data_IF_994493704790
#
_entry.id   IF_994493704790
#
_cell.length_a   1.000
_cell.length_b   1.000
_cell.length_c   1.000
_cell.angle_alpha   90.00
_cell.angle_beta   90.00
_cell.angle_gamma   90.00
#
_symmetry.space_group_name_H-M   'P 1'
#
loop_
_entity.id
_entity.type
_entity.pdbx_description
1 polymer ?
#
# COMPACT_ATOMS: atom_id res chain seq x y z
N UNK A 1 19.38 -46.63 -55.72
CA UNK A 1 18.81 -45.14 -55.11
C UNK A 1 17.99 -45.80 -53.91
N UNK A 2 18.37 -45.03 -52.66
CA UNK A 2 17.55 -45.55 -51.41
C UNK A 2 16.31 -45.46 -51.19
N UNK A 3 15.53 -45.95 -50.13
CA UNK A 3 14.25 -45.93 -49.57
C UNK A 3 14.05 -47.42 -48.98
N UNK A 4 14.51 -47.49 -47.60
CA UNK A 4 13.79 -47.87 -46.86
C UNK A 4 12.73 -48.95 -46.31
N UNK A 5 12.95 -50.21 -45.48
CA UNK A 5 12.56 -50.83 -45.05
C UNK A 5 11.64 -50.24 -43.86
N UNK A 6 10.74 -50.61 -43.56
CA UNK A 6 9.53 -49.85 -42.43
C UNK A 6 8.98 -50.89 -42.53
N UNK A 7 8.56 -52.55 -42.53
CA UNK A 7 7.51 -53.22 -42.06
C UNK A 7 7.97 -54.30 -41.57
N UNK A 8 8.91 -54.54 -40.47
CA UNK A 8 8.91 -55.43 -39.31
C UNK A 8 7.74 -55.51 -38.08
N UNK A 9 7.06 -55.56 -38.50
CA UNK A 9 6.46 -56.75 -37.75
C UNK A 9 6.82 -57.42 -36.96
N UNK A 10 6.58 -57.06 -35.73
CA UNK A 10 6.44 -57.49 -34.57
C UNK A 10 7.57 -58.89 -33.75
N UNK A 11 8.04 -57.93 -32.72
CA UNK A 11 7.75 -59.39 -31.43
C UNK A 11 8.85 -58.36 -30.08
N UNK A 12 8.07 -58.21 -28.84
CA UNK A 12 8.71 -57.83 -27.86
C UNK A 12 8.98 -56.48 -27.05
N UNK A 13 7.54 -56.22 -26.32
CA UNK A 13 8.02 -55.50 -26.01
C UNK A 13 6.70 -55.73 -24.90
N UNK A 14 7.29 -56.97 -24.17
CA UNK A 14 6.25 -57.04 -22.65
C UNK A 14 7.34 -56.76 -21.69
N UNK A 15 6.84 -56.00 -20.48
CA UNK A 15 7.51 -55.91 -19.20
C UNK A 15 8.53 -55.29 -18.92
N UNK A 16 8.07 -54.17 -17.09
CA UNK A 16 9.13 -53.84 -16.71
C UNK A 16 8.90 -52.21 -16.58
N UNK A 17 8.70 -51.40 -15.78
CA UNK A 17 8.53 -51.56 -14.44
C UNK A 17 7.53 -50.68 -14.29
N UNK A 18 6.35 -51.53 -13.25
CA UNK A 18 5.63 -50.58 -12.58
C UNK A 18 6.14 -49.64 -11.35
N UNK A 19 6.29 -48.38 -11.64
CA UNK A 19 6.69 -47.22 -10.19
C UNK A 19 5.91 -47.26 -9.81
N UNK A 20 5.63 -47.94 -8.14
CA UNK A 20 4.86 -47.68 -6.88
C UNK A 20 6.19 -47.06 -6.33
N UNK A 21 5.64 -45.40 -5.42
CA UNK A 21 6.56 -44.86 -4.58
C UNK A 21 5.59 -44.76 -3.51
N UNK A 22 5.92 -46.22 -2.67
CA UNK A 22 4.96 -45.81 -1.41
C UNK A 22 5.97 -45.98 -0.46
N UNK A 23 6.22 -44.27 -0.18
CA UNK A 23 6.45 -43.99 1.42
C UNK A 23 6.13 -43.99 2.53
N UNK A 24 6.49 -44.57 3.21
CA UNK A 24 4.89 -44.57 4.61
C UNK A 24 5.66 -42.80 4.69
N UNK A 25 4.73 -42.67 6.07
CA UNK A 25 4.47 -41.21 6.52
C UNK A 25 5.71 -41.03 7.40
N UNK A 26 5.71 -39.95 6.75
CA UNK A 26 6.53 -38.78 7.65
C UNK A 26 5.37 -37.70 8.09
N UNK A 27 5.31 -37.41 9.53
CA UNK A 27 4.76 -36.21 10.16
C UNK A 27 5.18 -34.98 9.19
N UNK A 28 4.74 -34.89 8.60
CA UNK A 28 5.31 -33.04 7.68
C UNK A 28 4.36 -32.17 8.72
N UNK A 29 4.72 -31.87 9.97
CA UNK A 29 4.56 -30.63 10.27
C UNK A 29 4.09 -29.89 9.39
N UNK A 30 2.47 -29.04 9.76
CA UNK A 30 1.84 -27.93 8.99
C UNK A 30 2.78 -26.62 8.44
N UNK A 31 3.50 -26.71 6.98
CA UNK A 31 4.00 -25.29 6.83
C UNK A 31 2.83 -24.59 7.17
N UNK A 32 3.06 -24.25 8.52
CA UNK A 32 3.05 -22.56 8.91
C UNK A 32 4.11 -21.76 7.66
N UNK A 33 3.54 -21.12 6.71
CA UNK A 33 4.01 -20.23 6.10
C UNK A 33 3.70 -19.11 7.49
N UNK A 34 4.37 -18.98 7.86
CA UNK A 34 4.91 -17.61 8.90
C UNK A 34 5.20 -16.97 8.01
N UNK A 35 4.10 -16.02 7.42
CA UNK A 35 3.85 -14.58 6.80
C UNK A 35 4.81 -13.94 8.01
N UNK A 36 6.15 -13.56 7.13
CA UNK A 36 7.09 -12.89 7.63
C UNK A 36 6.15 -11.43 7.97
N UNK A 37 6.10 -11.11 9.72
CA UNK A 37 5.38 -10.36 9.76
C UNK A 37 6.03 -9.20 10.17
N UNK A 38 6.55 -8.24 8.80
CA UNK A 38 7.09 -7.27 8.70
C UNK A 38 6.60 -6.12 10.01
N UNK A 39 7.58 -5.90 10.87
CA UNK A 39 7.44 -4.89 11.81
C UNK A 39 7.58 -3.77 10.85
N UNK A 40 6.91 -2.72 10.82
CA UNK A 40 7.02 -1.74 10.35
C UNK A 40 7.26 -0.87 11.18
N UNK A 41 8.03 0.45 11.41
CA UNK A 41 8.86 1.76 12.25
C UNK A 41 8.14 2.56 11.45
N UNK A 42 8.67 3.52 11.64
CA UNK A 42 8.16 5.01 11.41
C UNK A 42 8.58 5.31 10.34
N UNK A 43 10.51 4.80 10.12
CA UNK A 43 11.24 4.83 8.96
C UNK A 43 11.14 3.80 8.10
N UNK A 44 10.63 2.73 8.03
CA UNK A 44 10.66 1.64 6.87
C UNK A 44 9.15 1.36 6.16
N UNK A 45 7.97 2.28 6.98
CA UNK A 45 6.97 2.30 6.67
C UNK A 45 7.06 2.48 5.66
N UNK A 46 6.02 1.88 4.32
CA UNK A 46 6.21 1.77 2.51
C UNK A 46 5.83 3.08 2.15
N UNK A 47 4.45 3.51 3.42
CA UNK A 47 3.37 4.80 3.61
C UNK A 47 4.39 6.06 3.51
N UNK A 48 5.39 6.26 3.93
CA UNK A 48 6.18 7.54 4.23
C UNK A 48 7.02 7.67 3.25
N UNK A 49 7.59 6.79 2.42
CA UNK A 49 8.11 7.62 1.22
C UNK A 49 7.42 7.80 0.12
N UNK A 50 6.06 7.18 0.23
CA UNK A 50 4.88 7.79 -0.41
C UNK A 50 4.65 8.87 -0.05
N UNK A 51 4.17 9.52 1.01
CA UNK A 51 3.70 10.94 1.41
C UNK A 51 4.80 11.94 0.77
N UNK A 52 6.26 11.69 1.39
CA UNK A 52 6.84 12.14 1.15
C UNK A 52 7.14 12.55 -0.95
N UNK A 53 6.95 11.63 -1.92
CA UNK A 53 6.92 12.07 -3.31
C UNK A 53 5.74 12.48 -3.31
N UNK A 54 4.50 12.04 -3.28
CA UNK A 54 3.13 12.47 -3.61
C UNK A 54 2.61 13.28 -3.07
N UNK A 55 2.67 13.54 -2.18
CA UNK A 55 1.58 14.63 -1.00
C UNK A 55 2.55 15.90 -0.44
N UNK A 56 3.55 15.68 -0.22
CA UNK A 56 4.78 17.10 -0.07
C UNK A 56 5.05 18.07 -0.66
N UNK A 57 4.66 17.26 -2.26
CA UNK A 57 4.81 18.70 -3.14
C UNK A 57 4.28 20.08 -2.80
N UNK A 58 2.83 19.42 -2.63
CA UNK A 58 2.46 20.82 -2.21
C UNK A 58 2.25 21.03 -0.25
N UNK A 59 2.04 19.95 0.51
CA UNK A 59 1.85 19.35 1.86
C UNK A 59 3.54 19.75 2.47
N UNK A 60 4.36 19.96 2.05
CA UNK A 60 5.75 20.23 2.86
C UNK A 60 5.76 20.39 4.11
N UNK A 61 6.20 19.87 4.85
CA UNK A 61 6.24 19.85 6.54
C UNK A 61 7.02 20.78 6.60
N UNK A 62 7.95 21.22 5.64
CA UNK A 62 9.20 22.37 5.96
C UNK A 62 9.12 23.59 5.22
N UNK A 63 7.48 23.69 4.42
CA UNK A 63 6.97 24.93 4.36
C UNK A 63 6.48 26.24 5.02
N UNK A 64 7.03 27.46 5.07
CA UNK A 64 6.71 28.27 5.97
C UNK A 64 5.66 28.88 6.15
N UNK A 65 5.08 29.85 7.39
CA UNK A 65 3.69 29.90 7.26
C UNK A 65 2.91 30.40 6.10
N UNK A 66 3.55 31.60 5.37
CA UNK A 66 2.94 32.61 4.66
C UNK A 66 2.54 32.23 3.22
N UNK A 67 3.89 30.79 2.82
CA UNK A 67 3.48 30.10 1.44
C UNK A 67 3.82 29.50 0.94
N UNK A 68 2.84 28.83 2.28
CA UNK A 68 2.40 27.19 2.05
C UNK A 68 1.08 27.26 0.97
N UNK A 69 0.75 26.09 0.36
CA UNK A 69 -0.17 26.36 -0.56
C UNK A 69 -1.43 25.14 -0.58
N UNK A 70 -0.69 24.38 0.64
CA UNK A 70 -1.78 23.90 1.59
C UNK A 70 -2.03 23.18 2.78
N UNK A 71 -2.36 22.74 3.36
CA UNK A 71 -2.52 22.62 4.98
C UNK A 71 -1.47 21.50 5.03
N UNK A 72 -0.34 21.97 5.84
CA UNK A 72 0.66 20.61 6.41
C UNK A 72 -0.34 18.94 6.73
N UNK A 73 0.27 18.29 6.67
CA UNK A 73 -0.19 16.90 6.70
C UNK A 73 -0.45 16.21 8.31
N UNK A 74 0.09 17.13 9.46
CA UNK A 74 -0.33 16.41 10.54
C UNK A 74 -1.70 17.23 10.89
N UNK A 75 -1.74 17.95 10.21
CA UNK A 75 -3.39 18.98 10.57
C UNK A 75 -4.52 17.77 9.48
N UNK A 76 -3.93 17.87 8.26
CA UNK A 76 -4.75 16.39 7.83
C UNK A 76 -5.00 15.47 8.68
N UNK A 77 -4.01 14.85 9.22
CA UNK A 77 -4.15 13.66 10.24
C UNK A 77 -4.97 13.94 11.21
N UNK A 78 -5.20 14.79 11.52
CA UNK A 78 -5.75 15.51 12.88
C UNK A 78 -7.23 15.90 12.83
N UNK A 79 -7.79 16.54 12.02
CA UNK A 79 -8.90 16.43 11.42
C UNK A 79 -9.88 15.08 10.96
N UNK A 80 -8.85 14.06 10.16
CA UNK A 80 -9.55 12.85 9.99
C UNK A 80 -9.63 11.64 10.84
N UNK A 81 -8.63 11.93 11.44
CA UNK A 81 -7.98 11.01 12.96
C UNK A 81 -9.02 11.04 14.07
N UNK A 82 -10.32 10.71 14.56
CA UNK A 82 -10.41 11.06 16.12
C UNK A 82 -10.77 9.33 16.87
N UNK A 83 -10.82 9.57 18.15
CA UNK A 83 -10.63 8.52 18.98
C UNK A 83 -11.16 7.14 18.65
N UNK A 84 -12.34 7.39 17.66
CA UNK A 84 -12.93 6.04 17.61
C UNK A 84 -13.10 5.03 15.93
N UNK A 85 -12.55 5.97 15.38
CA UNK A 85 -11.98 5.62 13.95
C UNK A 85 -11.25 4.83 13.54
N UNK A 86 -11.63 3.35 13.12
CA UNK A 86 -10.61 2.35 12.79
C UNK A 86 -9.65 2.87 11.89
N UNK A 87 -8.26 1.94 11.52
CA UNK A 87 -7.36 2.51 10.43
C UNK A 87 -7.88 1.96 9.47
N UNK A 88 -8.81 1.03 9.19
CA UNK A 88 -9.56 0.90 8.00
C UNK A 88 -10.75 2.18 7.17
N UNK A 89 -11.27 2.60 8.46
CA UNK A 89 -12.48 4.21 8.43
C UNK A 89 -11.43 5.08 8.00
N UNK A 90 -10.37 5.22 8.42
CA UNK A 90 -9.54 6.64 8.29
C UNK A 90 -9.01 6.40 6.89
N UNK A 91 -7.89 5.43 6.57
CA UNK A 91 -7.92 5.07 4.87
C UNK A 91 -8.83 5.10 4.10
N UNK A 92 -10.54 4.85 4.44
CA UNK A 92 -11.55 5.04 3.41
C UNK A 92 -11.94 6.74 3.49
N UNK A 93 -11.60 7.31 4.24
CA UNK A 93 -12.36 8.86 4.35
C UNK A 93 -11.04 9.72 3.79
N UNK A 94 -9.45 9.18 3.97
CA UNK A 94 -8.44 10.06 3.34
C UNK A 94 -9.05 10.02 1.44
N UNK A 95 -9.46 8.70 1.09
CA UNK A 95 -9.25 8.13 0.39
C UNK A 95 -10.80 8.66 -0.89
N UNK A 96 -12.04 8.10 -0.03
CA UNK A 96 -13.19 9.14 -0.59
C UNK A 96 -12.69 10.86 -0.77
N UNK A 97 -11.80 11.48 -0.42
CA UNK A 97 -11.48 12.78 -0.43
C UNK A 97 -10.58 12.92 -2.02
N UNK A 98 -9.45 11.85 -1.76
CA UNK A 98 -8.37 11.88 -2.79
C UNK A 98 -8.69 12.01 -4.13
N UNK A 99 -9.77 10.98 -4.54
CA UNK A 99 -10.12 10.04 -5.49
C UNK A 99 -10.75 11.25 -6.27
N UNK A 100 -11.59 11.88 -5.84
CA UNK A 100 -12.29 13.06 -6.34
C UNK A 100 -12.45 14.39 -5.27
N UNK A 101 -11.44 15.00 -5.14
CA UNK A 101 -11.70 16.09 -4.55
C UNK A 101 -12.85 16.88 -4.93
N UNK A 102 -13.88 17.02 -3.65
CA UNK A 102 -14.70 18.30 -3.35
C UNK A 102 -14.93 18.99 -2.00
N UNK A 103 -16.01 20.12 -2.00
CA UNK A 103 -15.64 20.69 -1.19
C UNK A 103 -16.67 19.61 0.08
N UNK A 104 -17.31 19.50 -0.71
CA UNK A 104 -18.77 18.36 0.24
C UNK A 104 -17.90 17.46 0.88
N UNK A 105 -16.83 16.90 0.14
CA UNK A 105 -15.96 15.69 0.14
C UNK A 105 -14.74 16.28 2.08
N UNK A 106 -14.52 17.13 1.64
CA UNK A 106 -13.38 17.93 2.30
C UNK A 106 -14.11 17.81 4.16
N UNK A 107 -13.37 17.64 4.92
CA UNK A 107 -13.42 17.58 6.93
C UNK A 107 -12.99 19.00 6.84
N UNK A 108 -11.95 19.69 5.80
CA UNK A 108 -11.32 20.82 6.15
C UNK A 108 -11.72 21.51 5.63
N UNK A 109 -13.03 22.50 5.80
CA UNK A 109 -13.73 23.36 5.29
C UNK A 109 -12.79 24.60 5.34
N UNK A 110 -12.18 24.80 6.33
CA UNK A 110 -11.64 25.89 6.66
C UNK A 110 -9.99 25.98 5.53
N UNK A 111 -9.46 24.58 5.45
CA UNK A 111 -8.29 24.85 4.54
C UNK A 111 -8.85 25.11 3.23
N UNK A 112 -10.00 24.41 2.56
CA UNK A 112 -10.84 24.51 1.20
C UNK A 112 -10.91 26.38 0.96
N UNK A 113 -11.60 27.22 2.27
CA UNK A 113 -11.29 28.34 2.14
C UNK A 113 -10.21 29.02 2.34
N UNK A 114 -8.76 28.41 2.24
CA UNK A 114 -8.00 28.87 2.96
C UNK A 114 -6.97 29.11 1.63
N UNK A 115 -7.10 27.42 0.96
CA UNK A 115 -6.26 26.87 -0.12
C UNK A 115 -6.55 26.99 -1.14
N UNK A 116 -7.60 27.13 -1.27
CA UNK A 116 -9.10 26.39 -2.40
C UNK A 116 -8.80 25.14 -2.09
N UNK A 117 -10.08 24.02 -3.05
CA UNK A 117 -9.68 22.97 -3.52
C UNK A 117 -8.69 22.22 -3.97
N UNK A 118 -8.49 21.16 -3.02
CA UNK A 118 -7.35 19.91 -3.50
C UNK A 118 -7.42 20.16 -5.50
N UNK A 119 -6.50 20.65 -6.35
CA UNK A 119 -6.86 19.88 -7.52
C UNK A 119 -6.46 18.62 -7.35
N UNK A 120 -7.47 17.47 -8.15
CA UNK A 120 -7.07 16.22 -8.49
C UNK A 120 -6.10 15.95 -8.94
N UNK A 121 -5.72 14.77 -8.54
CA UNK A 121 -4.27 13.75 -8.66
C UNK A 121 -4.48 12.30 -9.14
N UNK A 122 -4.10 12.19 -10.13
CA UNK A 122 -4.12 10.86 -10.58
C UNK A 122 -3.08 9.60 -9.76
N UNK A 123 -3.29 9.41 -8.48
CA UNK A 123 -2.87 8.92 -7.57
C UNK A 123 -3.48 7.44 -7.52
N UNK A 124 -2.37 6.50 -7.18
CA UNK A 124 -3.23 4.89 -6.98
C UNK A 124 -3.49 4.92 -5.87
N UNK A 125 -5.05 3.84 -5.34
CA UNK A 125 -5.83 3.64 -4.19
C UNK A 125 -4.82 2.90 -3.10
N UNK A 126 -4.21 2.12 -4.04
CA UNK A 126 -3.14 1.12 -2.82
C UNK A 126 -2.57 2.70 -2.53
N UNK A 127 -1.79 3.21 -3.12
CA UNK A 127 -0.52 3.95 -2.29
C UNK A 127 -1.07 5.18 -1.46
N UNK A 128 -2.41 5.75 -1.52
CA UNK A 128 -2.83 6.49 -0.81
C UNK A 128 -3.61 5.77 0.33
N UNK A 129 -3.84 4.32 0.06
CA UNK A 129 -3.97 3.16 1.44
C UNK A 129 -2.73 3.18 2.34
N UNK A 130 -1.37 3.11 1.67
CA UNK A 130 -0.34 2.41 2.55
C UNK A 130 -0.02 4.32 3.29
N UNK A 131 -0.17 5.51 2.54
CA UNK A 131 -0.12 6.39 2.78
C UNK A 131 -0.73 7.08 4.24
N UNK A 132 -2.36 6.45 4.61
CA UNK A 132 -3.29 6.88 5.34
C UNK A 132 -2.94 5.67 6.36
N UNK A 133 -2.03 4.39 5.72
CA UNK A 133 -1.67 3.28 6.88
C UNK A 133 -0.96 4.10 7.91
N UNK A 134 0.73 4.45 7.53
CA UNK A 134 1.37 5.25 7.75
C UNK A 134 1.02 6.45 8.74
N UNK A 135 0.10 7.04 8.12
CA UNK A 135 -0.05 8.22 8.92
C UNK A 135 -1.28 8.04 9.78
N UNK A 136 -1.87 6.92 10.03
CA UNK A 136 -2.90 6.31 11.19
C UNK A 136 -1.97 5.87 12.29
N UNK A 137 -0.65 5.19 12.15
CA UNK A 137 0.12 4.39 13.39
C UNK A 137 1.37 5.44 13.86
N UNK A 138 1.58 6.01 12.99
CA UNK A 138 2.91 6.62 13.16
C UNK A 138 2.77 8.46 13.34
N UNK A 139 3.78 9.31 14.06
CA UNK A 139 3.95 10.67 14.02
C UNK A 139 4.33 10.49 12.73
N UNK A 140 4.03 11.74 12.31
CA UNK A 140 4.55 12.71 11.00
C UNK A 140 4.92 13.67 11.07
N UNK A 141 5.96 13.80 10.14
CA UNK A 141 6.88 15.13 10.11
C UNK A 141 5.56 16.42 10.16
N UNK A 142 6.09 17.98 11.22
CA UNK A 142 5.03 18.98 11.65
C UNK A 142 6.16 20.02 11.42
N UNK A 143 5.44 21.23 10.39
CA UNK A 143 5.96 22.55 10.32
C UNK A 143 6.76 22.68 12.09
N UNK A 144 8.04 23.80 11.97
CA UNK A 144 8.47 23.97 13.41
C UNK A 144 7.95 25.00 13.93
N UNK A 145 7.28 26.27 13.30
CA UNK A 145 5.70 27.16 13.34
C UNK A 145 4.38 26.55 14.08
N UNK A 146 4.39 25.64 13.86
CA UNK A 146 3.23 24.75 14.55
C UNK A 146 3.70 24.56 16.22
N UNK A 147 4.45 24.60 16.27
CA UNK A 147 4.78 24.70 17.88
C UNK A 147 4.34 26.07 18.66
N UNK A 148 4.82 27.21 18.32
CA UNK A 148 4.31 28.28 18.63
C UNK A 148 3.32 28.92 18.31
N UNK A 149 1.65 28.71 18.22
CA UNK A 149 0.60 29.12 17.60
C UNK A 149 -0.31 28.49 18.97
#
# INVERSE_FOLDING_TARGET
MKLTLSYISIFLLVATLTSCNNSKKSDYATQNDIEKQTIYTASNHPGKKLLENQCYLCHNPNANIEGRIAPPMVAVKSHYLNDDISQKEFADAIWNFVEKPTEKKSKMRGAVRRFNLMPYQVFKEEDIRLIADYMYEFKIDEPEWLKNI
#
